data_IF_616338016378
#
_entry.id   IF_616338016378
#
_cell.length_a   1.000
_cell.length_b   1.000
_cell.length_c   1.000
_cell.angle_alpha   90.00
_cell.angle_beta   90.00
_cell.angle_gamma   90.00
#
_symmetry.space_group_name_H-M   'P 1'
#
loop_
_entity.id
_entity.type
_entity.pdbx_description
1 polymer ?
#
# COMPACT_ATOMS: atom_id res chain seq x y z
N UNK A 1 21.18 -0.01 -16.03
CA UNK A 1 21.18 -1.48 -15.53
C UNK A 1 19.53 -0.91 -15.24
N UNK A 2 18.73 -2.33 -16.02
CA UNK A 2 17.47 -2.26 -15.82
C UNK A 2 16.72 -1.80 -14.59
N UNK A 3 15.35 -0.83 -15.02
CA UNK A 3 15.13 -0.33 -13.81
C UNK A 3 14.55 -0.98 -12.92
N UNK A 4 15.36 -1.19 -11.77
CA UNK A 4 14.88 -2.32 -10.41
C UNK A 4 13.28 -1.16 -9.86
N UNK A 5 12.59 -2.14 -10.00
CA UNK A 5 11.06 -1.71 -9.21
C UNK A 5 11.46 -0.85 -7.29
N UNK A 6 11.18 -0.21 -7.09
CA UNK A 6 11.46 -0.13 -5.35
C UNK A 6 10.80 -1.22 -4.66
N UNK A 7 11.41 -1.65 -3.38
CA UNK A 7 11.00 -2.39 -2.80
C UNK A 7 10.75 -1.86 -1.38
N UNK A 8 10.04 -2.31 -0.43
CA UNK A 8 9.77 -1.59 1.23
C UNK A 8 11.41 -1.33 1.61
N UNK A 9 12.20 -2.01 1.42
CA UNK A 9 13.68 -1.89 1.97
C UNK A 9 14.09 -0.51 1.55
N UNK A 10 13.63 -0.10 0.36
CA UNK A 10 14.04 1.09 -0.71
C UNK A 10 13.74 1.86 0.30
N UNK A 11 12.12 2.19 0.41
CA UNK A 11 11.62 3.25 0.84
C UNK A 11 11.97 3.31 2.41
N UNK A 12 12.43 2.36 3.30
CA UNK A 12 12.83 2.25 4.81
C UNK A 12 14.33 2.86 4.30
N UNK A 13 14.79 2.66 3.49
CA UNK A 13 16.63 3.37 3.39
C UNK A 13 16.29 5.00 2.58
N UNK A 14 15.59 4.98 2.09
CA UNK A 14 15.42 6.70 1.58
C UNK A 14 15.16 7.27 2.08
N UNK A 15 13.83 6.77 3.30
CA UNK A 15 13.19 7.72 4.60
C UNK A 15 14.53 8.14 5.48
N UNK A 16 15.29 7.30 5.53
CA UNK A 16 16.62 7.12 6.88
C UNK A 16 17.82 7.74 6.24
N UNK A 17 18.02 8.21 4.73
CA UNK A 17 19.14 8.67 4.28
C UNK A 17 17.83 10.12 4.44
N UNK A 18 17.40 10.45 4.36
CA UNK A 18 16.68 11.96 4.01
C UNK A 18 17.00 12.38 5.38
N UNK A 19 16.50 11.78 6.53
CA UNK A 19 17.15 12.30 8.33
C UNK A 19 18.15 12.73 8.59
N UNK A 20 19.05 12.10 7.67
CA UNK A 20 20.00 12.18 8.03
C UNK A 20 21.07 13.45 7.24
N UNK A 21 20.59 13.10 5.96
CA UNK A 21 20.63 14.61 5.73
C UNK A 21 20.36 15.55 5.84
N UNK A 22 19.77 15.80 6.87
CA UNK A 22 19.30 17.03 7.73
C UNK A 22 20.21 17.66 8.38
N UNK A 23 21.09 16.89 9.15
CA UNK A 23 22.44 17.13 9.99
C UNK A 23 23.33 17.95 8.52
N UNK A 24 23.39 17.88 7.37
CA UNK A 24 24.23 18.18 6.75
C UNK A 24 24.18 19.40 6.18
N UNK A 25 25.23 20.18 5.46
CA UNK A 25 25.13 21.87 5.10
C UNK A 25 24.10 21.57 3.77
N UNK A 26 23.69 22.72 3.92
CA UNK A 26 22.74 22.75 2.34
C UNK A 26 23.82 22.71 1.00
N UNK A 27 24.86 23.57 1.07
CA UNK A 27 25.89 22.95 0.10
C UNK A 27 26.48 21.86 -0.48
N UNK A 28 26.49 21.04 0.85
CA UNK A 28 26.88 19.65 0.52
C UNK A 28 26.20 18.74 -0.30
N UNK A 29 24.99 18.92 0.34
CA UNK A 29 23.98 18.19 -0.18
C UNK A 29 23.52 18.70 -1.30
N UNK A 30 23.63 19.58 -1.96
CA UNK A 30 23.37 19.84 -3.24
C UNK A 30 24.64 19.65 -4.45
N UNK A 31 25.82 19.78 -4.30
CA UNK A 31 26.99 19.35 -4.57
C UNK A 31 27.04 17.59 -5.31
N UNK A 32 26.53 16.59 -4.05
CA UNK A 32 26.65 15.63 -3.79
C UNK A 32 24.97 15.10 -4.92
N UNK A 33 24.13 15.82 -4.58
CA UNK A 33 22.74 15.38 -5.63
C UNK A 33 22.91 15.96 -7.11
N UNK A 34 23.85 16.85 -7.40
CA UNK A 34 24.58 17.64 -8.31
C UNK A 34 24.68 16.60 -9.44
N UNK A 35 25.92 16.18 -8.29
CA UNK A 35 27.09 14.85 -8.91
C UNK A 35 26.17 13.95 -9.63
N UNK A 36 25.59 13.28 -9.16
CA UNK A 36 24.91 12.18 -8.74
C UNK A 36 24.02 12.40 -10.01
N UNK A 37 23.34 13.26 -10.33
CA UNK A 37 22.27 13.74 -11.24
C UNK A 37 23.20 13.72 -12.77
N UNK A 38 24.60 14.06 -12.84
CA UNK A 38 24.93 13.97 -14.04
C UNK A 38 25.19 12.49 -14.79
N UNK A 39 25.55 11.54 -13.54
CA UNK A 39 25.58 9.81 -14.10
C UNK A 39 23.83 9.21 -14.16
N UNK A 40 23.49 9.96 -13.53
CA UNK A 40 21.60 9.49 -13.48
C UNK A 40 21.13 9.00 -15.15
N UNK A 41 20.62 8.33 -15.10
CA UNK A 41 19.99 7.57 -16.38
C UNK A 41 18.69 8.66 -16.56
N UNK A 42 18.79 9.53 -18.14
CA UNK A 42 17.25 9.69 -18.36
C UNK A 42 15.95 8.59 -17.76
N UNK A 43 15.30 9.00 -17.03
CA UNK A 43 13.60 8.35 -16.16
C UNK A 43 13.11 8.81 -15.67
N UNK A 44 12.08 8.29 -15.02
CA UNK A 44 11.07 8.58 -14.39
C UNK A 44 11.13 9.39 -13.20
N UNK A 45 10.67 9.75 -12.37
CA UNK A 45 11.09 10.32 -10.91
C UNK A 45 11.30 8.83 -9.66
N UNK A 46 10.78 8.06 -9.88
CA UNK A 46 11.23 6.66 -9.50
C UNK A 46 12.17 5.73 -9.60
N UNK A 47 12.67 6.25 -10.80
CA UNK A 47 14.30 5.64 -11.51
C UNK A 47 15.14 6.74 -11.12
N UNK A 48 15.10 7.67 -11.09
CA UNK A 48 15.89 9.03 -10.58
C UNK A 48 16.39 9.23 -9.02
N UNK A 49 15.27 8.86 -8.65
CA UNK A 49 15.38 8.82 -6.93
C UNK A 49 15.87 6.94 -6.67
N UNK A 50 15.73 6.19 -6.84
CA UNK A 50 16.21 4.86 -7.04
C UNK A 50 17.88 5.33 -7.39
N UNK A 51 18.13 5.64 -8.37
CA UNK A 51 19.40 5.95 -8.60
C UNK A 51 20.27 6.28 -7.69
N UNK A 52 19.77 7.74 -7.24
CA UNK A 52 20.26 8.35 -6.45
C UNK A 52 20.14 7.57 -4.96
N UNK A 53 19.55 6.72 -4.56
CA UNK A 53 19.43 5.80 -3.26
C UNK A 53 20.38 5.24 -3.22
N UNK A 54 20.92 4.23 -4.34
CA UNK A 54 21.70 3.29 -4.89
C UNK A 54 22.96 3.86 -4.76
N UNK A 55 23.24 5.28 -5.32
CA UNK A 55 24.72 5.57 -5.61
C UNK A 55 25.09 6.19 -4.05
N UNK A 56 24.27 6.77 -3.17
CA UNK A 56 24.23 7.35 -2.00
C UNK A 56 24.59 6.22 -0.93
N UNK A 57 24.02 5.07 -0.73
CA UNK A 57 24.22 3.52 0.05
C UNK A 57 25.52 3.27 -0.41
N UNK A 58 25.97 2.82 -1.42
CA UNK A 58 26.98 2.35 -1.91
C UNK A 58 28.55 3.01 -1.65
N UNK A 59 28.19 4.87 -2.20
CA UNK A 59 29.33 5.54 -0.90
C UNK A 59 29.92 5.43 0.27
N UNK A 60 28.73 4.68 1.02
CA UNK A 60 28.83 4.34 2.86
C UNK A 60 28.98 2.75 2.96
N UNK A 61 28.35 1.93 2.24
CA UNK A 61 29.03 0.57 2.30
C UNK A 61 30.41 0.56 2.21
N UNK A 62 31.57 0.90 1.36
CA UNK A 62 32.70 0.94 1.02
C UNK A 62 33.30 1.82 2.91
N UNK A 63 32.61 2.45 3.96
CA UNK A 63 33.19 2.77 5.55
C UNK A 63 32.07 1.75 6.67
N UNK A 64 31.25 1.17 6.44
CA UNK A 64 30.89 0.50 6.97
C UNK A 64 30.41 -1.33 7.16
N UNK A 65 31.39 -1.95 7.13
CA UNK A 65 30.62 -3.72 6.95
C UNK A 65 29.81 -4.17 7.90
N UNK A 66 28.66 -3.56 8.40
CA UNK A 66 27.80 -4.09 9.02
C UNK A 66 26.48 -5.11 8.37
N UNK A 67 26.70 -6.59 8.47
CA UNK A 67 26.02 -7.61 8.17
C UNK A 67 24.66 -7.27 8.72
N UNK A 68 23.89 -7.15 9.21
CA UNK A 68 22.67 -6.85 9.39
C UNK A 68 21.30 -8.21 9.26
N UNK A 69 21.00 -8.60 10.37
CA UNK A 69 20.26 -10.29 10.41
C UNK A 69 19.85 -10.84 9.07
N UNK A 70 20.50 -11.79 9.01
CA UNK A 70 19.82 -12.71 7.71
C UNK A 70 18.13 -13.24 7.36
N UNK A 71 17.30 -12.88 8.15
CA UNK A 71 16.11 -13.20 7.72
C UNK A 71 15.96 -11.97 6.87
N UNK A 72 15.68 -12.12 5.65
CA UNK A 72 15.51 -11.38 4.74
C UNK A 72 13.88 -11.39 4.39
N UNK A 73 12.81 -10.74 4.19
CA UNK A 73 11.51 -10.89 3.82
C UNK A 73 11.75 -11.80 2.95
N UNK A 74 12.41 -11.95 1.79
CA UNK A 74 12.34 -12.97 0.68
C UNK A 74 12.51 -14.38 1.77
N UNK A 75 13.18 -14.63 2.29
CA UNK A 75 13.38 -16.17 3.27
C UNK A 75 12.54 -16.60 3.40
N UNK A 76 11.46 -15.32 4.50
CA UNK A 76 10.36 -15.43 5.21
C UNK A 76 9.26 -16.05 4.38
N UNK A 77 9.10 -14.96 3.16
CA UNK A 77 7.85 -15.27 1.63
C UNK A 77 8.12 -16.54 1.57
N UNK A 78 9.41 -17.63 1.21
CA UNK A 78 9.97 -18.47 0.22
C UNK A 78 9.39 -19.67 1.04
N UNK A 79 10.40 -19.41 2.44
CA UNK A 79 9.60 -20.43 3.10
C UNK A 79 7.83 -20.74 3.40
N UNK A 80 7.22 -19.56 3.44
CA UNK A 80 5.60 -19.85 3.04
C UNK A 80 5.37 -20.59 2.33
N UNK A 81 6.00 -20.82 1.43
CA UNK A 81 5.46 -20.87 -0.21
C UNK A 81 5.65 -22.39 -0.09
N UNK A 82 6.62 -22.78 0.51
CA UNK A 82 6.48 -24.17 0.50
C UNK A 82 5.69 -24.93 1.98
N UNK A 83 5.74 -24.18 3.05
CA UNK A 83 4.94 -24.78 3.85
C UNK A 83 3.59 -24.63 3.81
N UNK A 84 2.80 -23.49 2.99
CA UNK A 84 1.32 -23.38 2.87
C UNK A 84 0.67 -24.90 1.76
N UNK A 85 1.08 -24.91 0.68
CA UNK A 85 0.90 -26.92 -0.06
C UNK A 85 0.65 -27.38 0.95
N UNK A 86 1.93 -27.60 1.66
CA UNK A 86 2.07 -29.08 2.74
C UNK A 86 1.17 -29.08 3.45
N UNK A 87 1.10 -27.87 4.14
CA UNK A 87 -0.27 -27.32 4.96
C UNK A 87 -1.90 -28.04 4.35
N UNK A 88 -1.73 -27.19 3.10
CA UNK A 88 -3.31 -27.62 2.13
C UNK A 88 -3.34 -28.90 2.51
N UNK A 89 -2.60 -29.81 1.80
CA UNK A 89 -2.14 -30.82 1.46
C UNK A 89 -2.52 -31.68 2.55
N UNK A 90 -1.62 -31.42 3.63
CA UNK A 90 -2.12 -32.13 4.86
C UNK A 90 -3.43 -32.19 5.81
N UNK A 91 -3.95 -31.03 5.50
CA UNK A 91 -5.27 -30.54 6.16
C UNK A 91 -6.75 -31.41 5.15
N UNK A 92 -6.26 -31.45 3.91
CA UNK A 92 -7.07 -32.18 3.13
C UNK A 92 -7.59 -33.93 3.51
N UNK A 93 -5.87 -34.43 3.43
CA UNK A 93 -5.48 -35.49 3.76
C UNK A 93 -5.87 -36.43 4.98
N UNK A 94 -5.80 -34.98 6.11
CA UNK A 94 -6.20 -35.06 7.66
C UNK A 94 -7.76 -35.48 7.66
N UNK A 95 -8.47 -34.27 6.71
CA UNK A 95 -10.08 -34.25 6.63
C UNK A 95 -10.83 -35.74 6.23
N UNK A 96 -9.84 -36.18 4.60
CA UNK A 96 -10.83 -36.97 3.97
C UNK A 96 -10.22 -38.51 4.80
N UNK A 97 -8.91 -38.92 5.54
CA UNK A 97 -8.47 -39.91 6.56
C UNK A 97 -9.06 -40.06 7.72
N UNK A 98 -9.65 -39.06 8.75
CA UNK A 98 -9.72 -38.96 10.03
C UNK A 98 -10.70 -39.79 9.79
N UNK A 99 -11.58 -39.84 8.73
CA UNK A 99 -13.02 -40.41 9.00
C UNK A 99 -12.63 -42.17 9.68
N UNK A 100 -13.21 -42.59 10.63
CA UNK A 100 -13.05 -43.82 11.31
C UNK A 100 -13.66 -44.71 10.37
N UNK A 101 -15.04 -44.46 9.21
CA UNK A 101 -15.97 -45.45 8.86
C UNK A 101 -15.69 -45.25 7.14
N UNK A 102 -14.57 -44.17 6.90
CA UNK A 102 -14.45 -43.65 5.70
C UNK A 102 -16.00 -43.04 4.93
N UNK A 103 -16.36 -42.48 5.83
CA UNK A 103 -17.78 -41.54 5.32
C UNK A 103 -17.20 -39.99 5.77
N UNK A 104 -16.96 -39.38 4.54
CA UNK A 104 -16.88 -37.46 4.46
C UNK A 104 -18.03 -37.35 4.37
N UNK A 105 -18.29 -36.10 5.08
CA UNK A 105 -19.60 -35.60 5.17
C UNK A 105 -19.54 -34.22 4.55
N UNK A 106 -19.80 -34.17 3.17
CA UNK A 106 -20.17 -33.21 2.29
C UNK A 106 -20.26 -31.80 2.86
N UNK A 107 -21.34 -31.28 3.77
CA UNK A 107 -21.51 -30.30 4.08
C UNK A 107 -20.29 -29.72 4.66
N UNK A 108 -19.31 -30.49 5.60
CA UNK A 108 -17.93 -30.14 6.81
C UNK A 108 -17.27 -29.94 5.91
N UNK A 109 -17.21 -31.03 4.08
CA UNK A 109 -16.33 -30.21 3.12
C UNK A 109 -16.16 -29.27 2.93
N UNK A 110 -17.45 -28.56 2.40
CA UNK A 110 -18.01 -27.57 1.41
C UNK A 110 -17.77 -26.45 2.74
N UNK A 111 -18.32 -26.33 3.96
CA UNK A 111 -18.33 -25.27 4.82
C UNK A 111 -16.77 -24.92 5.25
N UNK A 112 -15.54 -26.35 5.52
CA UNK A 112 -14.17 -25.76 5.54
C UNK A 112 -13.22 -25.35 4.47
N UNK A 113 -13.56 -26.18 3.29
CA UNK A 113 -12.72 -25.93 1.76
C UNK A 113 -13.17 -25.53 1.52
N UNK A 114 -14.58 -24.59 1.07
CA UNK A 114 -15.16 -23.34 0.38
C UNK A 114 -15.89 -22.23 1.08
N UNK A 115 -16.77 -22.41 2.11
CA UNK A 115 -16.89 -21.36 2.48
C UNK A 115 -16.27 -20.45 3.27
N UNK A 116 -15.48 -21.29 4.46
CA UNK A 116 -14.20 -20.61 4.98
C UNK A 116 -13.48 -19.81 4.14
N UNK A 117 -12.79 -20.84 2.85
CA UNK A 117 -11.61 -20.06 2.32
C UNK A 117 -12.78 -18.63 1.58
N UNK A 118 -13.70 -18.58 0.88
CA UNK A 118 -14.71 -17.75 0.64
C UNK A 118 -14.98 -16.93 1.27
N UNK A 119 -15.12 -16.45 2.62
CA UNK A 119 -15.40 -15.63 3.64
C UNK A 119 -14.17 -14.76 3.71
N UNK A 120 -13.11 -15.65 4.13
CA UNK A 120 -11.25 -15.19 4.26
C UNK A 120 -10.98 -14.08 2.92
N UNK A 121 -11.91 -14.90 2.14
CA UNK A 121 -11.30 -13.85 0.42
C UNK A 121 -12.46 -12.95 0.67
N UNK A 122 -13.43 -13.00 1.36
CA UNK A 122 -14.25 -11.81 1.26
C UNK A 122 -13.92 -10.55 2.16
N UNK A 123 -13.47 -10.99 3.22
CA UNK A 123 -12.72 -9.89 4.35
C UNK A 123 -11.81 -9.77 3.75
N UNK A 124 -10.93 -10.08 3.41
CA UNK A 124 -9.39 -9.59 2.07
C UNK A 124 -9.85 -8.42 1.58
N UNK A 125 -11.46 -8.57 0.36
CA UNK A 125 -11.90 -8.12 -0.43
C UNK A 125 -11.80 -6.29 -0.26
N UNK A 126 -12.39 -6.51 1.36
CA UNK A 126 -13.25 -5.32 1.70
C UNK A 126 -11.87 -4.36 2.09
N UNK A 127 -11.13 -5.40 3.34
CA UNK A 127 -10.24 -4.91 3.42
C UNK A 127 -9.50 -4.01 2.45
N UNK A 128 -8.94 -4.82 1.39
CA UNK A 128 -8.66 -4.23 0.43
C UNK A 128 -8.91 -2.97 -0.17
N UNK A 129 -10.24 -2.87 -0.59
CA UNK A 129 -11.14 -1.62 -0.93
C UNK A 129 -10.98 -0.75 -0.46
N UNK A 130 -11.67 -0.96 1.38
CA UNK A 130 -10.84 -0.07 2.20
C UNK A 130 -9.66 0.73 2.23
N UNK A 131 -8.20 0.02 2.02
CA UNK A 131 -6.89 0.38 1.81
C UNK A 131 -7.08 1.02 0.72
N UNK A 132 -7.59 1.20 -0.39
CA UNK A 132 -7.65 1.91 -1.67
C UNK A 132 -8.06 2.91 -1.66
N UNK A 133 -9.33 2.67 -0.99
CA UNK A 133 -9.86 4.23 -0.92
C UNK A 133 -9.40 5.03 -0.04
N UNK A 134 -8.68 4.77 0.90
CA UNK A 134 -7.92 5.76 2.28
C UNK A 134 -8.54 5.64 3.71
N UNK A 135 -9.87 4.52 3.74
CA UNK A 135 -10.67 4.46 4.75
C UNK A 135 -9.21 3.58 5.59
N UNK A 136 -9.23 4.12 6.74
CA UNK A 136 -8.49 3.04 8.20
C UNK A 136 -9.28 1.74 8.47
N UNK A 137 -9.21 1.06 7.92
CA UNK A 137 -10.03 -0.46 8.69
C UNK A 137 -10.43 -0.20 10.29
N UNK A 138 -11.09 -0.57 10.41
CA UNK A 138 -11.13 -0.54 12.29
C UNK A 138 -9.88 -2.35 12.00
N UNK A 139 -8.70 -2.15 12.89
CA UNK A 139 -7.64 -3.47 13.04
C UNK A 139 -7.88 -3.92 14.07
N UNK A 140 -8.73 -4.92 13.59
CA UNK A 140 -8.55 -6.33 15.02
C UNK A 140 -7.46 -6.23 15.33
N UNK A 141 -7.73 -6.31 16.80
CA UNK A 141 -6.17 -5.86 17.90
C UNK A 141 -5.33 -7.19 17.30
N UNK A 142 -5.48 -8.09 16.90
CA UNK A 142 -5.28 -9.86 16.83
C UNK A 142 -3.81 -10.07 15.93
N UNK A 143 -3.34 -9.21 14.99
CA UNK A 143 -2.65 -9.57 14.02
C UNK A 143 -1.38 -9.73 14.52
N UNK A 144 -0.81 -11.04 14.40
CA UNK A 144 0.95 -10.99 14.62
C UNK A 144 1.75 -10.14 13.90
N UNK A 145 0.59 -10.11 12.53
CA UNK A 145 1.74 -8.93 11.65
C UNK A 145 2.30 -7.64 12.62
N UNK A 146 1.72 -7.05 13.48
CA UNK A 146 1.80 -5.45 14.23
C UNK A 146 2.82 -5.61 15.02
N UNK A 147 3.30 -6.87 15.60
CA UNK A 147 4.15 -7.29 16.17
C UNK A 147 5.26 -7.65 15.24
N UNK A 148 5.32 -8.40 14.69
CA UNK A 148 6.45 -8.59 13.61
C UNK A 148 7.06 -7.41 13.01
N UNK A 149 6.35 -6.35 12.44
CA UNK A 149 6.22 -5.26 12.05
C UNK A 149 7.06 -4.15 13.44
N UNK A 150 6.71 -4.07 14.38
CA UNK A 150 6.50 -3.73 15.26
C UNK A 150 8.40 -3.80 15.75
N UNK A 151 8.56 -4.94 15.59
CA UNK A 151 10.44 -5.76 15.74
C UNK A 151 11.31 -4.99 14.75
N UNK A 152 10.60 -5.34 13.54
CA UNK A 152 11.10 -5.38 11.99
C UNK A 152 11.78 -3.55 12.23
N UNK A 153 10.57 -2.81 12.49
CA UNK A 153 10.63 -1.06 11.94
C UNK A 153 11.34 -0.72 13.33
N UNK A 154 12.11 0.61 13.31
CA UNK A 154 12.45 0.67 14.56
C UNK A 154 11.43 2.34 14.86
N UNK A 155 10.89 2.95 13.75
CA UNK A 155 9.95 3.76 13.56
C UNK A 155 8.52 3.95 13.86
N UNK A 156 7.90 4.48 14.24
CA UNK A 156 6.24 4.01 14.37
C UNK A 156 6.12 5.52 13.78
N UNK A 157 6.61 6.85 13.20
CA UNK A 157 6.32 7.80 12.36
C UNK A 157 6.62 7.49 10.38
N UNK A 158 6.97 6.49 10.44
CA UNK A 158 7.42 6.21 8.85
C UNK A 158 6.33 5.07 8.94
N UNK A 159 6.25 3.87 9.63
CA UNK A 159 5.09 3.04 9.68
C UNK A 159 3.34 3.78 9.48
N UNK A 160 3.43 5.08 9.61
CA UNK A 160 1.47 6.14 9.39
C UNK A 160 1.67 5.99 7.96
N UNK A 161 3.15 7.12 7.30
CA UNK A 161 2.60 6.87 5.92
C UNK A 161 2.85 5.56 5.29
N UNK A 162 3.11 4.60 5.31
CA UNK A 162 3.60 3.41 4.83
C UNK A 162 2.39 2.32 4.98
N UNK A 163 1.53 2.55 5.61
CA UNK A 163 0.88 1.66 6.40
C UNK A 163 -0.26 1.00 5.12
N UNK A 164 -0.32 2.01 4.16
CA UNK A 164 -1.55 1.46 3.20
C UNK A 164 -0.63 0.26 2.23
N UNK A 165 0.73 0.86 2.09
CA UNK A 165 1.79 -0.01 1.15
C UNK A 165 1.87 -1.22 2.21
N UNK A 166 2.25 -0.93 3.47
CA UNK A 166 2.07 -2.45 4.34
C UNK A 166 1.12 -3.06 4.20
N UNK A 167 0.21 -3.16 4.49
CA UNK A 167 -1.43 -3.27 4.37
C UNK A 167 -1.38 -4.00 2.85
N UNK A 168 -1.56 -3.46 1.83
CA UNK A 168 -1.53 -4.20 0.62
C UNK A 168 -0.45 -5.45 0.77
N UNK A 169 0.70 -5.03 0.84
CA UNK A 169 1.95 -6.54 1.36
C UNK A 169 1.20 -7.61 1.86
N UNK A 170 0.88 -7.39 3.04
CA UNK A 170 0.10 -8.56 3.63
C UNK A 170 -0.83 -9.05 3.12
N UNK A 171 -1.48 -8.28 2.31
CA UNK A 171 -3.15 -8.65 1.72
C UNK A 171 -2.36 -9.58 0.43
N UNK A 172 -0.86 -9.00 -0.34
CA UNK A 172 -0.55 -9.96 -1.19
C UNK A 172 -0.15 -11.23 -0.85
N UNK A 173 0.98 -11.40 0.16
CA UNK A 173 1.32 -12.65 0.76
C UNK A 173 -0.12 -13.37 1.18
N UNK A 174 -0.67 -12.99 2.35
CA UNK A 174 -1.98 -13.70 2.27
C UNK A 174 -2.75 -14.46 1.57
N UNK A 175 -3.11 -13.16 0.10
CA UNK A 175 -3.88 -13.55 -0.50
C UNK A 175 -3.03 -15.51 -1.80
N UNK A 176 -1.71 -14.69 -1.77
CA UNK A 176 -0.93 -15.77 -2.62
C UNK A 176 -0.42 -17.26 -1.36
N UNK A 177 -0.20 -16.88 -0.19
CA UNK A 177 -0.08 -18.84 0.68
C UNK A 177 -1.57 -19.19 0.74
N UNK A 178 -2.69 -17.76 0.73
CA UNK A 178 -4.05 -18.72 0.67
C UNK A 178 -4.35 -19.38 -0.42
N UNK A 179 -3.84 -18.83 -1.46
CA UNK A 179 -3.97 -19.72 -2.77
C UNK A 179 -3.11 -21.10 -2.83
N UNK A 180 -1.92 -20.92 -2.89
CA UNK A 180 -1.12 -22.22 -2.32
C UNK A 180 -1.68 -23.04 -1.73
N UNK A 181 -2.27 -22.82 -0.17
CA UNK A 181 -2.56 -23.71 0.79
C UNK A 181 -4.10 -24.22 -0.30
N UNK A 182 -4.45 -23.67 -1.23
CA UNK A 182 -5.60 -23.81 -1.59
C UNK A 182 -5.34 -25.39 -2.94
N UNK A 183 -4.00 -25.14 -3.35
CA UNK A 183 -3.81 -25.86 -4.36
C UNK A 183 -3.04 -26.80 -4.01
N UNK A 184 -2.52 -26.97 -2.65
CA UNK A 184 -2.09 -28.26 -2.02
C UNK A 184 -3.22 -29.03 -1.34
N UNK A 185 -4.68 -28.34 -0.66
CA UNK A 185 -5.45 -28.97 -0.81
C UNK A 185 -6.22 -29.74 -1.68
N UNK A 186 -6.28 -29.29 -3.26
CA UNK A 186 -7.02 -29.85 -4.54
C UNK A 186 -5.87 -31.21 -4.54
N UNK A 187 -4.56 -31.01 -4.38
CA UNK A 187 -3.50 -32.05 -4.35
C UNK A 187 -3.55 -33.42 -3.67
N UNK A 188 -4.24 -32.49 -2.14
CA UNK A 188 -4.44 -33.78 -1.53
C UNK A 188 -5.74 -34.44 -1.61
N UNK A 189 -6.42 -34.00 -2.16
CA UNK A 189 -7.92 -34.27 -2.80
C UNK A 189 -7.60 -35.25 -3.73
N UNK A 190 -7.07 -34.84 -4.87
CA UNK A 190 -6.41 -36.02 -6.08
C UNK A 190 -6.07 -37.17 -5.95
N UNK A 191 -4.66 -36.68 -4.43
CA UNK A 191 -4.25 -38.14 -4.29
C UNK A 191 -4.57 -38.75 -3.33
N UNK A 192 -5.53 -38.64 -2.01
CA UNK A 192 -6.45 -39.26 -1.48
C UNK A 192 -7.23 -40.25 -2.13
N UNK A 193 -8.30 -39.34 -3.21
CA UNK A 193 -9.31 -39.77 -4.62
C UNK A 193 -8.80 -41.12 -4.62
N UNK A 194 -7.51 -40.91 -5.12
CA UNK A 194 -6.95 -42.23 -6.24
C UNK A 194 -6.27 -43.22 -4.93
N UNK A 195 -5.75 -42.71 -3.87
CA UNK A 195 -5.14 -43.84 -2.96
C UNK A 195 -5.99 -44.86 -1.72
N UNK A 196 -7.22 -44.14 -1.81
CA UNK A 196 -8.05 -44.47 -0.71
C UNK A 196 -9.57 -44.45 -0.84
N UNK A 197 -10.47 -45.84 -1.02
CA UNK A 197 -11.71 -45.69 -0.85
C UNK A 197 -12.49 -45.20 0.21
N UNK A 198 -13.36 -43.92 -0.24
CA UNK A 198 -14.14 -43.27 0.63
C UNK A 198 -15.12 -42.72 -0.07
N UNK A 199 -16.29 -42.80 0.76
CA UNK A 199 -17.51 -42.33 0.29
C UNK A 199 -17.84 -41.10 0.78
N UNK A 200 -18.21 -40.46 -0.27
CA UNK A 200 -19.24 -38.81 0.15
C UNK A 200 -20.29 -39.01 0.56
N UNK A 201 -20.93 -38.45 1.59
CA UNK A 201 -22.23 -38.37 2.16
C UNK A 201 -22.95 -37.09 2.83
N UNK A 202 -24.24 -36.90 2.44
CA UNK A 202 -24.52 -35.73 2.96
C UNK A 202 -25.75 -35.98 4.08
N UNK A 203 -25.74 -35.30 5.38
CA UNK A 203 -26.42 -35.40 6.47
C UNK A 203 -26.23 -34.59 7.48
N UNK A 204 -27.08 -33.89 8.22
CA UNK A 204 -26.99 -32.90 9.11
C UNK A 204 -27.59 -33.60 10.47
N UNK A 205 -27.92 -32.58 11.42
CA UNK A 205 -28.35 -32.90 12.82
C UNK A 205 -30.09 -32.83 12.44
N UNK A 206 -29.83 -31.94 11.74
CA UNK A 206 -31.44 -31.68 11.31
C UNK A 206 -32.05 -32.06 10.03
N UNK A 207 -33.29 -32.69 9.68
CA UNK A 207 -33.91 -33.19 8.69
C UNK A 207 -34.00 -32.21 7.52
N UNK A 208 -33.04 -32.34 7.11
CA UNK A 208 -33.05 -31.63 5.76
C UNK A 208 -33.99 -32.44 4.48
N UNK A 209 -34.37 -32.08 3.88
CA UNK A 209 -35.16 -32.33 2.65
C UNK A 209 -34.17 -32.43 1.15
N UNK A 210 -34.27 -33.93 0.71
CA UNK A 210 -33.86 -34.05 -0.47
C UNK A 210 -33.80 -33.09 -1.82
N UNK A 211 -34.83 -32.35 -1.56
CA UNK A 211 -35.01 -30.95 -2.76
C UNK A 211 -34.66 -29.61 -2.41
N UNK A 212 -34.42 -29.84 -1.36
CA UNK A 212 -33.53 -28.49 -0.43
C UNK A 212 -32.08 -28.82 -0.66
N UNK A 213 -31.59 -29.84 -0.53
CA UNK A 213 -29.92 -30.17 -1.12
C UNK A 213 -29.64 -30.09 -2.53
N UNK A 214 -30.63 -30.72 -3.09
CA UNK A 214 -30.60 -30.65 -4.80
C UNK A 214 -30.60 -29.29 -5.50
N UNK A 215 -31.92 -28.21 -4.56
CA UNK A 215 -31.55 -26.72 -4.58
C UNK A 215 -30.30 -25.54 -4.54
N UNK A 216 -30.34 -26.47 -3.59
CA UNK A 216 -28.57 -25.66 -2.92
C UNK A 216 -27.41 -26.14 -3.75
N UNK A 217 -27.33 -27.72 -4.18
CA UNK A 217 -26.55 -28.20 -4.87
C UNK A 217 -26.61 -27.37 -6.52
N UNK A 218 -27.83 -27.18 -6.97
CA UNK A 218 -28.05 -26.56 -7.98
C UNK A 218 -27.28 -25.12 -8.29
N UNK A 219 -27.48 -23.88 -6.90
CA UNK A 219 -27.06 -23.03 -6.82
C UNK A 219 -25.76 -22.77 -6.72
N UNK A 220 -25.03 -23.68 -5.84
CA UNK A 220 -23.58 -23.41 -5.94
C UNK A 220 -23.25 -24.18 -7.23
N UNK A 221 -23.54 -24.67 -7.94
CA UNK A 221 -23.17 -25.24 -9.40
C UNK A 221 -23.82 -23.90 -10.14
N UNK A 222 -24.17 -23.26 -10.04
CA UNK A 222 -24.54 -22.09 -11.37
C UNK A 222 -23.44 -21.93 -11.96
N UNK A 223 -22.08 -21.38 -11.54
CA UNK A 223 -20.87 -20.62 -12.32
C UNK A 223 -20.73 -21.72 -13.45
N UNK A 224 -20.83 -23.11 -13.58
CA UNK A 224 -20.42 -24.48 -14.46
C UNK A 224 -21.18 -25.27 -15.02
N UNK A 225 -22.64 -25.37 -14.24
CA UNK A 225 -23.88 -26.03 -14.72
C UNK A 225 -24.21 -25.90 -16.21
N UNK A 226 -23.49 -24.59 -16.73
CA UNK A 226 -24.21 -24.53 -18.46
C UNK A 226 -23.09 -25.11 -18.91
N UNK A 227 -21.65 -25.00 -18.95
CA UNK A 227 -20.79 -25.63 -19.78
C UNK A 227 -20.03 -27.08 -19.29
N UNK A 228 -20.60 -27.47 -17.76
CA UNK A 228 -19.45 -29.02 -17.40
C UNK A 228 -20.88 -29.16 -16.36
N UNK A 229 -22.26 -29.89 -17.04
CA UNK A 229 -22.92 -30.13 -16.41
C UNK A 229 -22.61 -31.77 -15.64
N UNK A 230 -21.63 -32.57 -15.93
CA UNK A 230 -20.62 -33.47 -15.46
C UNK A 230 -20.06 -33.46 -14.21
N UNK A 231 -19.53 -31.77 -14.19
CA UNK A 231 -19.31 -31.68 -12.60
C UNK A 231 -20.92 -31.06 -11.57
N UNK A 232 -21.63 -31.40 -11.62
CA UNK A 232 -22.85 -31.15 -10.99
C UNK A 232 -23.57 -32.31 -10.38
N UNK A 233 -24.23 -32.72 -9.26
CA UNK A 233 -25.06 -33.68 -8.64
C UNK A 233 -26.05 -33.78 -8.92
N UNK A 234 -26.63 -34.69 -9.28
CA UNK A 234 -28.10 -35.40 -10.03
C UNK A 234 -28.67 -36.13 -8.28
N UNK A 235 -29.80 -35.72 -8.75
CA UNK A 235 -31.14 -35.98 -7.70
C UNK A 235 -30.94 -37.25 -7.67
N UNK A 236 -30.87 -38.07 -7.98
CA UNK A 236 -31.05 -39.60 -7.52
C UNK A 236 -29.55 -40.13 -6.63
N UNK A 237 -28.00 -39.30 -7.09
CA UNK A 237 -27.48 -39.37 -6.26
C UNK A 237 -27.63 -38.36 -4.84
N UNK A 238 -27.87 -37.56 -4.88
CA UNK A 238 -28.21 -36.91 -3.66
C UNK A 238 -29.30 -38.08 -2.58
N UNK A 239 -30.62 -38.63 -3.14
CA UNK A 239 -31.91 -39.19 -2.30
C UNK A 239 -30.26 -40.32 -2.04
N UNK A 240 -29.44 -40.93 -3.19
CA UNK A 240 -28.02 -42.69 -2.07
C UNK A 240 -27.57 -42.18 -1.41
N UNK A 241 -27.10 -41.00 -1.69
CA UNK A 241 -26.23 -40.55 -0.62
C UNK A 241 -26.11 -40.06 0.32
N UNK A 242 -27.68 -40.10 1.47
CA UNK A 242 -27.96 -39.20 2.44
C UNK A 242 -27.77 -40.66 3.34
N UNK A 243 -27.10 -39.74 4.26
CA UNK A 243 -26.34 -41.04 5.51
C UNK A 243 -27.52 -41.36 6.28
N UNK A 244 -27.83 -42.84 6.36
CA UNK A 244 -28.40 -43.82 7.43
C UNK A 244 -27.96 -44.10 8.56
N UNK A 245 -27.83 -43.68 9.69
CA UNK A 245 -27.12 -44.35 11.01
C UNK A 245 -27.09 -45.95 10.78
N UNK A 246 -28.83 -46.20 10.29
CA UNK A 246 -29.14 -48.22 10.75
C UNK A 246 -28.56 -48.76 9.45
N UNK A 247 -27.98 -48.06 8.29
CA UNK A 247 -27.55 -48.83 7.42
C UNK A 247 -26.08 -49.31 7.82
N UNK A 248 -26.68 -50.78 7.77
CA UNK A 248 -25.15 -51.97 8.25
C UNK A 248 -24.15 -52.31 7.05
N UNK A 249 -24.91 -51.74 5.78
CA UNK A 249 -23.71 -51.96 4.78
C UNK A 249 -24.19 -51.35 3.47
N UNK A 250 -23.36 -50.90 2.87
CA UNK A 250 -23.41 -50.23 1.31
C UNK A 250 -23.65 -50.90 0.15
N UNK A 251 -24.70 -50.98 -0.45
CA UNK A 251 -24.08 -51.86 -2.00
C UNK A 251 -23.38 -51.41 -2.98
N UNK A 252 -22.97 -52.34 -4.21
CA UNK A 252 -22.09 -51.87 -5.14
C UNK A 252 -22.77 -51.12 -5.46
N UNK A 253 -23.95 -50.92 -6.21
CA UNK A 253 -24.79 -49.62 -6.70
C UNK A 253 -24.20 -48.30 -5.64
N UNK A 254 -24.85 -48.33 -4.08
CA UNK A 254 -24.26 -47.07 -3.57
C UNK A 254 -23.08 -46.62 -3.59
N UNK A 255 -21.89 -47.68 -3.84
CA UNK A 255 -20.43 -47.24 -4.25
C UNK A 255 -20.38 -46.45 -5.63
N UNK A 256 -20.71 -47.00 -6.21
CA UNK A 256 -21.03 -45.74 -7.72
C UNK A 256 -21.39 -44.60 -7.87
N UNK A 257 -22.82 -44.33 -7.06
CA UNK A 257 -23.50 -43.69 -6.84
C UNK A 257 -23.16 -42.32 -5.88
N UNK A 258 -22.08 -42.91 -5.00
CA UNK A 258 -21.45 -42.22 -4.25
C UNK A 258 -19.63 -40.93 -4.83
N UNK A 259 -19.45 -41.54 -5.95
CA UNK A 259 -18.23 -41.18 -6.79
C UNK A 259 -19.02 -40.11 -7.20
N UNK A 260 -20.00 -39.47 -7.45
CA UNK A 260 -20.68 -38.56 -8.25
C UNK A 260 -20.40 -36.93 -7.56
N UNK A 261 -19.96 -37.02 -6.50
CA UNK A 261 -19.55 -35.85 -5.59
C UNK A 261 -18.80 -35.55 -5.75
N UNK A 262 -17.19 -35.82 -6.41
CA UNK A 262 -15.94 -35.58 -6.22
C UNK A 262 -15.83 -34.41 -7.51
N UNK A 263 -16.82 -34.54 -8.72
CA UNK A 263 -16.87 -33.24 -9.44
C UNK A 263 -16.71 -32.11 -9.22
N UNK A 264 -18.23 -32.10 -8.28
CA UNK A 264 -18.86 -31.12 -7.69
C UNK A 264 -17.89 -30.64 -7.05
N UNK A 265 -17.60 -30.98 -5.64
CA UNK A 265 -16.81 -30.73 -4.43
C UNK A 265 -15.74 -30.18 -5.06
N UNK A 266 -14.54 -30.62 -6.25
CA UNK A 266 -13.43 -29.75 -6.69
C UNK A 266 -14.01 -28.32 -7.69
N UNK A 267 -15.00 -28.65 -8.17
CA UNK A 267 -15.61 -27.37 -9.23
C UNK A 267 -16.01 -26.26 -7.64
N UNK A 268 -16.68 -26.27 -6.94
CA UNK A 268 -16.47 -25.89 -5.67
C UNK A 268 -15.33 -24.64 -5.44
N UNK A 269 -14.09 -26.02 -5.04
CA UNK A 269 -13.03 -25.38 -4.01
C UNK A 269 -12.12 -24.48 -5.18
N UNK A 270 -12.41 -24.70 -6.49
CA UNK A 270 -12.07 -24.03 -8.09
C UNK A 270 -12.83 -22.63 -7.66
N UNK A 271 -13.84 -22.82 -7.81
CA UNK A 271 -14.72 -21.10 -7.52
C UNK A 271 -14.74 -20.37 -7.34
N UNK A 272 -15.42 -20.99 -5.80
CA UNK A 272 -15.41 -20.19 -4.73
C UNK A 272 -14.07 -20.09 -3.50
N UNK A 273 -13.37 -20.77 -3.89
CA UNK A 273 -11.94 -21.11 -3.25
C UNK A 273 -10.83 -20.21 -3.90
N UNK A 274 -10.12 -20.85 -4.99
CA UNK A 274 -8.87 -20.96 -5.72
C UNK A 274 -9.18 -19.45 -6.60
N UNK A 275 -10.09 -19.48 -6.86
CA UNK A 275 -10.46 -18.32 -8.21
C UNK A 275 -10.53 -16.77 -7.34
N UNK A 276 -11.13 -16.35 -6.39
CA UNK A 276 -11.01 -15.57 -5.85
C UNK A 276 -9.87 -14.99 -5.00
N UNK A 277 -9.32 -15.86 -5.03
CA UNK A 277 -7.77 -16.11 -4.06
C UNK A 277 -6.99 -15.46 -5.47
N UNK A 278 -6.97 -16.31 -6.22
CA UNK A 278 -6.00 -15.73 -7.87
C UNK A 278 -6.47 -14.20 -8.07
N UNK A 279 -7.63 -13.67 -7.85
CA UNK A 279 -7.87 -12.46 -8.20
C UNK A 279 -7.79 -11.29 -7.38
N UNK A 280 -7.50 -11.74 -5.91
CA UNK A 280 -7.53 -10.50 -4.85
C UNK A 280 -5.57 -10.62 -5.18
N UNK A 281 -5.42 -11.65 -5.41
CA UNK A 281 -3.79 -11.78 -5.36
C UNK A 281 -3.26 -10.76 -6.63
N UNK A 282 -3.91 -11.18 -7.66
CA UNK A 282 -3.57 -10.56 -9.08
C UNK A 282 -3.76 -8.58 -8.63
N UNK A 283 -5.16 -8.61 -7.90
CA UNK A 283 -5.55 -7.29 -7.43
C UNK A 283 -4.50 -6.20 -6.45
N UNK A 284 -4.25 -7.41 -5.68
CA UNK A 284 -3.21 -7.00 -4.50
C UNK A 284 -1.93 -6.43 -4.82
N UNK A 285 -1.16 -7.51 -6.05
CA UNK A 285 -0.18 -6.91 -6.30
C UNK A 285 -0.14 -5.96 -7.42
N UNK A 286 -1.06 -5.26 -8.10
CA UNK A 286 -1.04 -4.42 -8.63
C UNK A 286 -1.20 -3.01 -7.89
N UNK A 287 -2.24 -3.42 -6.88
CA UNK A 287 -2.40 -2.00 -6.25
C UNK A 287 -1.14 -1.58 -5.33
N UNK A 288 -0.57 -2.79 -5.10
CA UNK A 288 0.82 -2.75 -4.02
C UNK A 288 1.67 -1.93 -4.51
N UNK A 289 1.94 -2.34 -5.80
CA UNK A 289 3.19 -1.77 -6.78
C UNK A 289 2.68 -0.33 -7.37
N UNK A 290 1.53 0.14 -7.67
CA UNK A 290 0.86 1.23 -7.45
C UNK A 290 1.44 2.71 -6.34
N UNK A 291 1.16 1.74 -5.08
CA UNK A 291 0.95 3.02 -4.30
C UNK A 291 2.60 2.91 -3.68
N UNK A 292 2.99 1.50 -3.79
CA UNK A 292 4.58 1.54 -3.40
C UNK A 292 5.52 2.48 -4.13
N UNK A 293 5.28 2.33 -5.53
CA UNK A 293 5.66 3.71 -5.96
C UNK A 293 5.02 5.46 -6.13
N UNK A 294 3.97 5.28 -5.67
CA UNK A 294 3.73 6.89 -5.33
C UNK A 294 4.12 7.58 -3.95
N UNK A 295 4.29 6.48 -2.99
CA UNK A 295 4.77 6.44 -1.53
C UNK A 295 6.25 6.62 -1.70
N UNK A 296 6.83 6.44 -2.78
CA UNK A 296 8.51 5.87 -2.97
C UNK A 296 8.89 7.66 -3.23
N UNK A 297 8.29 8.16 -4.33
CA UNK A 297 8.46 9.72 -4.45
C UNK A 297 7.46 10.77 -3.78
N UNK A 298 6.64 10.38 -2.67
CA UNK A 298 5.91 11.16 -1.57
C UNK A 298 6.81 11.12 -0.73
N UNK A 299 7.70 10.42 -0.32
CA UNK A 299 8.55 10.59 1.14
C UNK A 299 8.63 12.28 1.38
N UNK A 300 8.22 12.78 2.01
CA UNK A 300 8.60 14.24 2.34
C UNK A 300 10.01 14.11 2.12
N UNK A 301 10.65 15.03 1.51
CA UNK A 301 11.98 15.55 1.08
C UNK A 301 12.43 14.99 0.08
N UNK A 302 11.76 14.21 -1.02
CA UNK A 302 12.25 13.07 -1.68
C UNK A 302 11.90 14.17 -3.24
N UNK A 303 11.04 15.09 -2.93
CA UNK A 303 11.15 16.56 -3.85
C UNK A 303 12.02 17.55 -3.86
N UNK A 304 12.51 17.44 -2.57
CA UNK A 304 13.95 18.22 -2.44
C UNK A 304 15.04 17.80 -3.38
N UNK A 305 15.43 16.45 -3.17
CA UNK A 305 16.11 15.99 -3.93
C UNK A 305 15.95 15.58 -5.32
N UNK A 306 14.83 15.12 -5.95
CA UNK A 306 14.70 15.20 -7.39
C UNK A 306 14.30 16.66 -8.23
N UNK A 307 14.31 17.66 -6.83
CA UNK A 307 14.83 19.23 -7.73
C UNK A 307 15.77 19.24 -7.58
N UNK A 308 17.20 19.40 -6.84
CA UNK A 308 18.31 19.45 -7.08
C UNK A 308 19.14 18.75 -7.64
N UNK A 309 18.76 17.34 -8.25
CA UNK A 309 19.27 16.76 -9.52
C UNK A 309 18.44 17.23 -10.75
N UNK A 310 17.63 18.03 -10.63
CA UNK A 310 16.90 18.99 -11.78
C UNK A 310 17.77 20.11 -12.14
N UNK A 311 18.45 20.82 -11.23
CA UNK A 311 18.62 22.08 -11.27
C UNK A 311 19.79 21.92 -11.80
N UNK A 312 20.01 22.63 -13.20
CA UNK A 312 21.61 22.77 -13.85
C UNK A 312 22.06 24.13 -12.25
N UNK A 313 23.94 23.50 -12.19
CA UNK A 313 24.55 24.00 -10.89
C UNK A 313 25.15 24.70 -11.69
N UNK A 314 24.42 26.20 -11.63
CA UNK A 314 25.01 27.34 -12.51
C UNK A 314 26.39 27.98 -11.00
N UNK A 315 27.53 27.65 -11.72
CA UNK A 315 28.42 28.09 -10.22
C UNK A 315 28.92 29.54 -11.02
N UNK A 316 28.67 30.59 -10.39
CA UNK A 316 29.12 31.70 -10.72
C UNK A 316 30.41 31.88 -10.03
N UNK A 317 31.93 31.31 -10.18
CA UNK A 317 33.06 31.52 -9.59
C UNK A 317 33.22 33.23 -10.19
N UNK A 318 33.49 33.69 -9.39
CA UNK A 318 33.58 35.55 -9.71
C UNK A 318 34.99 35.68 -10.03
N UNK A 319 35.37 35.56 -11.63
CA UNK A 319 36.61 36.16 -11.47
C UNK A 319 36.39 37.56 -11.87
N UNK A 320 37.20 38.52 -10.77
CA UNK A 320 36.66 39.72 -11.42
C UNK A 320 37.35 40.30 -12.34
N UNK A 321 36.35 40.76 -13.03
CA UNK A 321 36.25 41.44 -14.57
C UNK A 321 35.38 41.86 -14.68
N UNK A 322 35.06 43.46 -14.65
CA UNK A 322 34.19 44.20 -14.83
C UNK A 322 33.66 43.96 -16.57
N UNK A 323 32.71 43.16 -16.52
CA UNK A 323 31.91 43.03 -17.98
C UNK A 323 30.21 42.80 -16.97
N UNK A 324 29.63 43.87 -17.65
CA UNK A 324 27.93 43.68 -17.77
C UNK A 324 26.91 42.42 -16.55
N UNK A 325 26.29 42.67 -16.12
CA UNK A 325 25.21 42.23 -15.64
C UNK A 325 24.16 41.66 -16.62
N UNK A 326 24.55 40.16 -17.37
CA UNK A 326 23.35 39.72 -18.09
C UNK A 326 22.50 38.78 -17.11
N UNK A 327 21.08 39.12 -16.79
CA UNK A 327 20.68 38.85 -15.80
C UNK A 327 20.31 36.97 -15.57
N UNK A 328 20.46 36.63 -14.63
CA UNK A 328 20.52 34.89 -14.16
C UNK A 328 18.89 34.31 -14.20
N UNK A 329 19.16 33.64 -15.35
CA UNK A 329 17.79 32.89 -15.74
C UNK A 329 16.98 32.60 -14.80
N UNK A 330 15.88 33.22 -13.98
CA UNK A 330 14.58 32.50 -13.15
C UNK A 330 14.63 31.15 -13.12
N UNK A 331 14.65 29.91 -12.08
CA UNK A 331 14.01 28.59 -12.34
C UNK A 331 12.59 28.98 -12.99
N UNK A 332 12.48 27.44 -13.70
CA UNK A 332 11.21 27.68 -14.34
C UNK A 332 10.28 27.44 -13.54
N UNK A 333 9.15 28.66 -13.78
CA UNK A 333 8.32 28.83 -13.03
C UNK A 333 6.90 27.58 -13.21
N UNK A 334 6.69 27.03 -12.50
CA UNK A 334 5.96 25.79 -12.50
C UNK A 334 4.69 26.40 -12.07
N UNK A 335 3.70 26.71 -13.12
CA UNK A 335 2.17 27.16 -13.39
C UNK A 335 1.27 25.56 -12.98
N UNK A 336 2.12 24.59 -11.83
CA UNK A 336 1.28 24.17 -10.89
C UNK A 336 0.96 24.42 -9.48
N UNK A 337 1.82 25.42 -9.21
CA UNK A 337 2.04 25.93 -7.79
C UNK A 337 1.49 27.48 -7.13
N UNK A 338 1.06 26.74 -6.15
CA UNK A 338 0.10 28.49 -5.55
C UNK A 338 1.38 28.44 -4.18
N UNK A 339 1.42 29.82 -4.13
CA UNK A 339 2.05 30.55 -2.88
C UNK A 339 0.94 31.04 -1.74
N UNK A 340 0.62 30.74 -1.22
CA UNK A 340 -0.66 31.68 0.35
C UNK A 340 0.25 31.60 1.47
N UNK A 341 0.47 33.06 1.33
CA UNK A 341 1.23 33.97 3.03
C UNK A 341 0.07 34.79 3.53
N UNK A 342 0.49 33.21 4.79
CA UNK A 342 -0.80 33.63 5.84
C UNK A 342 -0.21 34.33 6.87
N UNK A 343 -1.35 35.40 7.18
CA UNK A 343 -1.31 36.22 8.42
C UNK A 343 0.30 37.13 8.39
N UNK A 344 0.47 37.12 6.75
CA UNK A 344 2.07 38.20 6.79
C UNK A 344 2.95 37.47 6.87
N UNK A 345 3.20 35.89 7.44
CA UNK A 345 4.07 35.69 7.31
C UNK A 345 5.80 35.57 6.50
N UNK A 346 5.36 36.10 5.52
CA UNK A 346 6.26 37.20 4.83
C UNK A 346 5.74 38.39 4.41
N UNK A 347 7.26 39.06 4.63
CA UNK A 347 7.55 40.31 4.35
C UNK A 347 7.42 41.02 2.95
N UNK A 348 7.29 41.95 2.31
CA UNK A 348 7.67 42.67 1.39
C UNK A 348 9.02 42.79 1.07
N UNK A 349 9.17 41.44 -0.24
CA UNK A 349 11.04 40.97 -0.86
C UNK A 349 11.18 39.97 0.19
N UNK A 350 10.73 39.52 1.26
CA UNK A 350 10.99 38.13 1.75
C UNK A 350 11.33 36.96 0.75
N UNK A 351 10.28 36.96 -0.29
CA UNK A 351 10.47 36.03 -1.20
C UNK A 351 11.60 35.66 -2.11
N UNK A 352 11.80 36.44 -1.94
CA UNK A 352 13.72 36.52 -2.95
C UNK A 352 14.61 35.90 -1.77
N UNK A 353 14.27 36.20 -0.56
CA UNK A 353 15.41 35.08 0.43
C UNK A 353 15.28 34.21 0.84
N UNK A 354 14.00 33.73 -0.22
CA UNK A 354 13.51 31.85 0.07
C UNK A 354 13.47 30.96 -0.81
N UNK A 355 14.75 30.29 -1.37
CA UNK A 355 14.95 30.63 -3.19
C UNK A 355 13.63 28.92 -3.12
N UNK A 356 12.84 27.98 -2.11
CA UNK A 356 12.10 27.68 -1.99
C UNK A 356 10.72 28.05 -2.88
N UNK A 357 10.66 29.33 -3.02
CA UNK A 357 9.37 29.66 -3.47
C UNK A 357 9.70 30.74 -5.16
N UNK A 358 10.89 30.46 -4.91
CA UNK A 358 11.46 30.48 -6.58
C UNK A 358 10.78 29.62 -8.07
N UNK A 359 10.14 28.82 -7.73
CA UNK A 359 9.25 28.07 -8.42
C UNK A 359 8.21 28.70 -8.95
N UNK A 360 7.79 29.73 -7.81
CA UNK A 360 5.76 29.84 -8.04
C UNK A 360 6.15 30.96 -8.89
N UNK A 361 5.12 31.58 -9.40
CA UNK A 361 5.44 32.36 -10.39
C UNK A 361 4.53 33.61 -9.46
N UNK A 362 5.70 34.86 -9.80
CA UNK A 362 4.66 36.27 -9.01
C UNK A 362 3.24 36.18 -8.69
N UNK A 363 2.48 36.39 -10.03
CA UNK A 363 1.10 36.26 -10.23
C UNK A 363 0.72 35.32 -9.13
N UNK A 364 0.87 34.30 -8.68
CA UNK A 364 0.55 33.07 -8.16
C UNK A 364 0.70 33.20 -6.57
N UNK A 365 1.09 34.53 -6.18
CA UNK A 365 1.17 34.65 -4.34
C UNK A 365 -0.24 35.07 -4.00
N UNK A 366 -0.79 34.66 -2.98
CA UNK A 366 -2.13 35.39 -1.98
C UNK A 366 -1.86 35.25 -0.79
N UNK A 367 -2.30 36.47 -0.32
CA UNK A 367 -2.48 36.87 1.33
C UNK A 367 -3.17 36.62 1.84
N UNK A 368 -3.68 36.05 2.93
CA UNK A 368 -4.69 35.82 3.41
C UNK A 368 -4.53 35.63 5.40
N UNK A 369 -5.18 35.08 5.61
CA UNK A 369 -5.42 35.56 7.09
C UNK A 369 -5.58 36.92 8.11
N UNK A 370 -5.56 37.88 7.14
CA UNK A 370 -5.89 38.77 7.93
C UNK A 370 -6.83 39.85 7.93
N UNK A 371 -7.64 39.47 6.48
CA UNK A 371 -9.28 39.90 6.47
C UNK A 371 -9.92 39.10 6.62
N UNK A 372 -11.52 39.30 5.44
CA UNK A 372 -12.28 38.29 5.78
C UNK A 372 -12.39 37.57 4.90
N UNK A 373 -12.30 36.03 6.23
CA UNK A 373 -12.21 34.63 5.51
C UNK A 373 -13.25 34.32 4.16
N UNK A 374 -14.71 34.38 4.10
CA UNK A 374 -15.21 34.30 2.67
C UNK A 374 -14.44 34.67 1.51
N UNK A 375 -13.91 36.09 1.73
CA UNK A 375 -13.74 37.04 0.17
C UNK A 375 -11.87 36.43 0.33
N UNK A 376 -11.55 36.25 0.82
CA UNK A 376 -10.15 35.38 0.42
C UNK A 376 -10.10 34.28 0.15
N UNK A 377 -11.02 33.29 0.30
CA UNK A 377 -11.14 31.99 0.35
C UNK A 377 -11.27 32.02 -1.56
N UNK A 378 -12.83 32.74 -1.64
CA UNK A 378 -13.25 33.37 -2.84
C UNK A 378 -12.02 33.73 -3.84
N UNK A 379 -11.08 34.57 -3.46
CA UNK A 379 -9.97 35.02 -4.48
C UNK A 379 -8.83 33.80 -4.41
N UNK A 380 -8.84 32.91 -3.60
CA UNK A 380 -7.79 31.55 -3.71
C UNK A 380 -8.47 30.52 -4.67
N UNK A 381 -9.91 30.45 -4.32
CA UNK A 381 -10.66 29.62 -5.22
C UNK A 381 -10.34 29.84 -6.36
N UNK A 382 -10.81 31.25 -7.38
CA UNK A 382 -10.45 31.29 -8.44
C UNK A 382 -8.63 31.34 -9.10
N UNK A 383 -8.03 31.26 -8.47
CA UNK A 383 -7.08 31.05 -8.98
C UNK A 383 -6.71 29.66 -8.73
N UNK A 384 -7.34 28.39 -8.16
CA UNK A 384 -7.83 27.27 -8.05
C UNK A 384 -7.97 26.50 -9.37
N UNK A 385 -9.19 27.34 -10.06
CA UNK A 385 -9.63 27.02 -11.69
C UNK A 385 -8.28 26.55 -12.57
N UNK A 386 -6.90 27.48 -12.38
CA UNK A 386 -5.96 27.02 -13.43
C UNK A 386 -5.35 25.44 -12.43
N UNK A 387 -5.80 24.77 -13.00
CA UNK A 387 -5.03 23.02 -12.77
C UNK A 387 -3.77 23.25 -11.61
N UNK A 388 -4.65 23.68 -10.51
CA UNK A 388 -3.49 23.66 -9.45
C UNK A 388 -3.29 22.63 -8.95
N UNK A 389 -1.80 21.93 -9.03
CA UNK A 389 -1.63 20.67 -8.04
C UNK A 389 -0.98 20.53 -6.79
N UNK A 390 -0.15 21.73 -6.24
CA UNK A 390 -0.08 21.76 -5.10
C UNK A 390 -0.27 23.49 -4.58
N UNK A 391 -0.41 23.28 -3.33
CA UNK A 391 -0.55 24.91 -2.50
C UNK A 391 1.10 25.12 -1.28
N UNK A 392 1.68 25.73 -1.68
CA UNK A 392 2.81 26.41 -0.66
C UNK A 392 1.98 27.13 0.51
N UNK A 393 2.18 26.82 1.70
CA UNK A 393 1.36 28.12 2.84
C UNK A 393 2.67 28.47 3.74
N UNK A 394 3.24 29.46 3.64
CA UNK A 394 4.19 30.62 4.69
C UNK A 394 3.55 30.83 5.64
N UNK A 395 4.18 30.45 6.61
CA UNK A 395 3.22 30.80 8.29
C UNK A 395 4.54 31.07 9.16
N UNK A 396 4.26 31.81 10.32
CA UNK A 396 4.75 32.23 11.13
C UNK A 396 5.58 30.70 11.89
N UNK A 397 6.79 30.69 11.94
CA UNK A 397 7.01 29.79 12.87
C UNK A 397 6.95 29.48 14.64
N UNK A 398 7.25 30.72 14.86
CA UNK A 398 6.94 31.31 16.30
C UNK A 398 5.33 31.58 16.92
N UNK A 399 4.48 31.65 16.30
CA UNK A 399 3.19 31.67 16.30
C UNK A 399 2.61 29.74 16.34
N UNK A 400 1.74 29.40 17.47
CA UNK A 400 1.08 27.96 17.66
C UNK A 400 0.14 28.02 16.41
N UNK A 401 -0.18 27.00 15.83
CA UNK A 401 -1.02 26.53 14.56
C UNK A 401 -2.32 26.83 15.20
N UNK A 402 -2.92 27.79 14.61
CA UNK A 402 -4.10 28.03 14.53
C UNK A 402 -5.34 27.28 14.20
N UNK A 403 -6.53 27.16 14.73
CA UNK A 403 -7.56 26.47 14.19
C UNK A 403 -8.35 27.18 12.85
N UNK A 404 -8.29 28.38 12.55
CA UNK A 404 -8.25 29.28 11.22
C UNK A 404 -8.01 29.05 9.62
N UNK A 405 -6.93 28.70 10.39
CA UNK A 405 -5.91 28.17 9.39
C UNK A 405 -6.38 27.14 8.57
N UNK A 406 -6.46 25.64 9.40
CA UNK A 406 -7.07 24.52 9.52
C UNK A 406 -8.63 24.58 8.54
N UNK A 407 -9.38 25.22 9.28
CA UNK A 407 -10.56 25.90 8.59
C UNK A 407 -10.42 26.95 7.32
N UNK A 408 -10.00 27.42 6.98
CA UNK A 408 -9.44 28.12 5.71
C UNK A 408 -8.85 26.88 4.64
N UNK A 409 -8.06 26.27 5.16
CA UNK A 409 -7.08 25.36 4.33
C UNK A 409 -7.93 24.07 4.31
N UNK A 410 -9.39 23.85 5.01
CA UNK A 410 -10.07 22.28 4.63
C UNK A 410 -11.48 23.52 3.19
N UNK A 411 -11.41 24.90 3.00
CA UNK A 411 -12.38 25.37 2.39
C UNK A 411 -11.63 25.55 1.22
N UNK A 412 -10.47 24.98 0.86
CA UNK A 412 -9.75 25.08 -0.93
C UNK A 412 -10.11 23.46 -1.24
N UNK A 413 -11.02 22.71 -1.12
CA UNK A 413 -10.84 21.88 -1.76
C UNK A 413 -10.59 20.24 -2.07
N UNK A 414 -10.39 19.31 -2.93
CA UNK A 414 -9.65 18.83 -3.00
C UNK A 414 -8.21 18.60 -4.13
N UNK A 415 -7.19 19.64 -3.39
CA UNK A 415 -6.05 19.70 -3.58
C UNK A 415 -5.27 18.35 -3.06
N UNK A 416 -4.32 17.61 -3.85
CA UNK A 416 -3.92 16.79 -3.85
C UNK A 416 -2.62 16.72 -3.11
N UNK A 417 -2.06 18.13 -2.29
CA UNK A 417 -0.64 18.14 -1.86
C UNK A 417 -0.67 19.78 -1.47
N UNK A 418 -0.04 19.80 0.11
CA UNK A 418 -0.06 21.46 0.59
C UNK A 418 1.22 20.97 1.43
N UNK A 419 2.10 21.98 0.97
CA UNK A 419 3.62 22.52 1.96
C UNK A 419 3.31 23.66 2.98
N UNK A 420 3.57 23.15 4.08
CA UNK A 420 3.82 24.46 5.24
C UNK A 420 5.24 24.57 5.04
N UNK A 421 5.60 25.80 5.33
CA UNK A 421 7.05 26.17 5.17
C UNK A 421 6.78 27.72 6.14
N UNK A 422 7.62 26.57 7.40
CA UNK A 422 7.69 27.88 8.74
C UNK A 422 8.89 29.00 8.67
N UNK A 423 8.09 29.57 8.74
CA UNK A 423 9.14 31.07 8.50
C UNK A 423 9.83 31.71 9.71
N UNK A 424 11.42 31.42 9.76
CA UNK A 424 11.98 31.96 11.23
C UNK A 424 11.32 33.72 11.23
N UNK A 425 11.49 33.81 12.76
CA UNK A 425 11.60 35.39 13.05
C UNK A 425 13.44 35.44 13.39
N UNK A 426 13.50 36.52 12.22
CA UNK A 426 15.27 36.64 12.39
C UNK A 426 15.75 35.65 11.61
N UNK A 427 17.54 35.77 11.94
CA UNK A 427 17.87 34.09 11.98
C UNK A 427 18.13 33.30 13.02
N UNK A 428 17.13 33.23 13.89
CA UNK A 428 16.74 32.39 14.71
C UNK A 428 16.09 31.03 13.96
N UNK A 429 16.73 29.69 14.00
CA UNK A 429 16.22 28.34 13.54
C UNK A 429 14.77 28.04 14.25
N UNK A 430 14.01 27.03 13.30
CA UNK A 430 12.90 26.70 13.99
C UNK A 430 13.38 25.61 14.83
N UNK A 431 13.01 25.39 16.22
CA UNK A 431 12.93 24.74 17.61
C UNK A 431 12.05 23.56 16.99
N UNK A 432 13.13 21.88 17.65
CA UNK A 432 12.67 20.97 17.23
C UNK A 432 10.87 21.15 17.96
N UNK A 433 10.82 21.73 19.19
CA UNK A 433 9.53 21.69 19.64
C UNK A 433 8.45 22.08 18.75
N UNK A 434 8.81 23.43 18.48
CA UNK A 434 8.05 23.86 17.42
C UNK A 434 7.73 23.47 16.04
N UNK A 435 9.12 22.61 15.28
CA UNK A 435 8.37 21.61 14.44
C UNK A 435 7.50 20.77 14.67
N UNK A 436 7.50 19.89 16.16
CA UNK A 436 6.74 19.08 16.22
C UNK A 436 5.25 19.29 16.67
N UNK A 437 5.01 20.40 17.06
CA UNK A 437 3.74 20.92 17.10
C UNK A 437 2.76 21.28 15.28
N UNK A 438 3.76 21.99 14.83
CA UNK A 438 3.10 21.87 13.68
C UNK A 438 3.05 20.90 12.43
N UNK A 439 3.97 19.77 12.89
CA UNK A 439 3.56 18.53 12.74
C UNK A 439 2.38 18.00 12.64
N UNK A 440 1.80 18.48 13.81
CA UNK A 440 0.84 17.77 14.95
C UNK A 440 -0.21 18.48 14.32
N UNK A 441 -0.54 19.59 14.25
CA UNK A 441 -1.24 20.08 13.26
C UNK A 441 -1.39 19.78 12.04
N UNK A 442 -0.45 19.23 11.32
CA UNK A 442 -0.47 19.20 9.51
C UNK A 442 -0.92 17.72 9.34
N UNK A 443 -0.92 17.14 10.16
CA UNK A 443 -2.11 15.82 10.68
C UNK A 443 -3.46 15.82 10.39
N UNK A 444 -3.83 17.35 10.76
CA UNK A 444 -5.25 17.06 11.28
C UNK A 444 -5.96 17.81 9.40
N UNK A 445 -5.09 18.20 8.72
CA UNK A 445 -5.59 18.89 7.49
C UNK A 445 -6.09 18.18 6.37
N UNK A 446 -6.87 18.41 5.37
CA UNK A 446 -6.97 17.42 4.71
C UNK A 446 -6.69 16.97 3.54
N UNK A 447 -5.33 17.51 3.49
CA UNK A 447 -5.20 16.83 1.98
C UNK A 447 -4.31 15.83 2.28
N UNK A 448 -4.42 14.83 0.80
CA UNK A 448 -3.93 13.92 0.43
C UNK A 448 -2.41 13.46 0.85
N UNK A 449 -1.20 14.53 0.89
CA UNK A 449 -0.40 15.02 0.92
C UNK A 449 0.10 16.33 1.82
N UNK A 450 0.86 16.21 3.10
CA UNK A 450 1.22 17.30 3.53
C UNK A 450 2.14 17.18 4.09
N UNK A 451 3.19 18.19 4.19
CA UNK A 451 4.53 18.50 4.45
C UNK A 451 4.71 19.63 5.16
N UNK A 452 5.88 19.63 6.18
CA UNK A 452 6.25 20.96 6.78
C UNK A 452 8.05 20.75 6.77
N UNK A 453 8.10 22.27 6.08
CA UNK A 453 9.41 22.49 6.14
C UNK A 453 9.80 23.92 7.13
N UNK A 454 11.03 23.94 7.97
CA UNK A 454 11.37 24.82 8.41
C UNK A 454 12.08 25.33 7.10
N UNK A 455 11.88 26.79 7.02
CA UNK A 455 12.50 27.85 6.14
C UNK A 455 14.37 28.23 7.33
N UNK A 456 15.29 28.36 6.39
CA UNK A 456 16.50 29.00 6.83
C UNK A 456 16.69 30.53 6.20
N UNK A 457 16.92 31.72 6.49
CA UNK A 457 17.42 32.50 5.73
C UNK A 457 18.66 32.54 5.54
N UNK A 458 19.01 32.68 3.94
CA UNK A 458 20.48 32.95 3.79
C UNK A 458 21.14 33.91 3.49
#
# INVERSE_FOLDING_TARGET
MPAKTPSLSDLYHLAAQLEQDRDLSVHAVRERDHRLARDCPDGDDVQRLGFWLAAVSASREGDTGREGPRLSEGSLAALGRVLAPLCGFAAMAAFLLGSGRGLVNVFVFVLLFVFLQALLSLVAAVVMLRTVRGGAPVMLPVIPARWLAARAVPDGRYLREAQSVLRLLLLRYGQELGALFTLGAVAGFFVVLFLSPFTFVWGSTYQLSDGFVQSLTGLLAAPWATWLPQATVDGQVIAATRFHPAATGLSPADLAAMGGWWPFLIMCMLCYALLPRLLLWLCSRFFYMRQLRAAFVGIPGSELVLARMRTPLVSTQGASGSGRRDGGAAPPADRGLLLLNWAGALGPGDRSHFPEFASVPPDREVNAGLGSQPEELAQVQKLLQYSIQGIYVAVKSWEPPMADLADFLAGLGDLPRCTLFLVPLGDRPVSAGKLEDWQGFARGLPFAAVAVHPLGRQ
#
